data_IF_087648803004
#
_entry.id   IF_087648803004
#
_cell.length_a   1.000
_cell.length_b   1.000
_cell.length_c   1.000
_cell.angle_alpha   90.00
_cell.angle_beta   90.00
_cell.angle_gamma   90.00
#
_symmetry.space_group_name_H-M   'P 1'
#
loop_
_entity.id
_entity.type
_entity.pdbx_description
1 polymer ?
#
# COMPACT_ATOMS: atom_id res chain seq x y z
N UNK A 1 10.94 23.03 29.63
CA UNK A 1 10.86 22.15 28.29
C UNK A 1 9.46 21.34 28.78
N UNK A 2 8.51 21.02 27.84
CA UNK A 2 7.39 20.51 28.53
C UNK A 2 7.58 19.05 28.10
N UNK A 3 7.60 18.08 28.54
CA UNK A 3 7.48 16.88 28.72
C UNK A 3 7.18 16.19 27.28
N UNK A 4 8.16 15.76 26.48
CA UNK A 4 7.96 15.23 25.41
C UNK A 4 7.31 13.78 25.87
N UNK A 5 5.94 14.39 24.38
CA UNK A 5 4.81 12.89 24.47
C UNK A 5 5.88 12.09 24.26
N UNK A 6 5.70 10.44 24.67
CA UNK A 6 5.40 9.75 24.39
C UNK A 6 4.96 8.44 24.20
N UNK A 7 5.25 7.90 22.96
CA UNK A 7 3.88 6.33 22.59
C UNK A 7 4.19 5.49 23.41
N UNK A 8 3.19 5.09 23.12
CA UNK A 8 3.48 3.19 22.98
C UNK A 8 3.71 2.77 21.86
N UNK A 9 3.39 3.00 20.80
CA UNK A 9 3.73 2.39 19.17
C UNK A 9 3.97 3.66 18.50
N UNK A 10 4.82 3.67 17.35
CA UNK A 10 5.13 4.16 16.40
C UNK A 10 5.03 3.57 15.39
N UNK A 11 4.65 4.26 14.53
CA UNK A 11 4.26 2.90 13.01
C UNK A 11 4.88 4.21 11.83
N UNK A 12 6.28 3.52 11.05
CA UNK A 12 6.48 4.47 10.39
C UNK A 12 6.59 3.74 9.35
N UNK A 13 5.90 5.36 7.86
CA UNK A 13 4.86 4.95 7.08
C UNK A 13 3.68 4.70 7.12
N UNK A 14 2.54 5.43 6.41
CA UNK A 14 0.95 5.79 6.71
C UNK A 14 0.44 5.39 5.45
N UNK A 15 0.98 4.33 4.45
CA UNK A 15 0.42 3.45 3.68
C UNK A 15 -0.81 2.43 4.06
N UNK A 16 -1.30 1.96 3.13
CA UNK A 16 -2.32 0.39 3.88
C UNK A 16 -1.34 -0.26 4.83
N UNK A 17 -0.32 -0.71 4.82
CA UNK A 17 -0.36 -1.31 5.65
C UNK A 17 0.08 -0.58 7.26
N UNK A 18 0.55 0.51 7.19
CA UNK A 18 0.63 1.22 8.36
C UNK A 18 -0.68 1.60 8.91
N UNK A 19 -1.66 2.23 7.92
CA UNK A 19 -3.25 3.02 8.68
C UNK A 19 -3.49 1.23 8.58
N UNK A 20 -3.58 0.60 8.56
CA UNK A 20 -4.03 -0.84 9.23
C UNK A 20 -3.48 -1.42 9.79
N UNK A 21 -2.23 -1.55 10.56
CA UNK A 21 -1.54 -1.64 11.88
C UNK A 21 -2.07 -0.52 12.74
N UNK A 22 -2.11 0.71 12.31
CA UNK A 22 -2.52 1.82 13.32
C UNK A 22 -4.31 1.32 13.92
N UNK A 23 -5.02 1.05 12.71
CA UNK A 23 -6.35 0.77 13.34
C UNK A 23 -6.27 -0.20 14.24
N UNK A 24 -5.80 -1.32 14.21
CA UNK A 24 -6.15 -2.29 15.22
C UNK A 24 -5.24 -2.19 16.09
N UNK A 25 -4.36 -1.22 16.41
CA UNK A 25 -3.74 -0.62 17.46
C UNK A 25 -4.47 -0.10 18.20
N UNK A 26 -4.95 1.65 17.61
CA UNK A 26 -5.72 2.03 18.53
C UNK A 26 -7.70 1.46 18.77
N UNK A 27 -8.06 0.62 18.14
CA UNK A 27 -9.12 -0.49 18.51
C UNK A 27 -8.43 -1.13 19.98
N UNK A 28 -7.32 -1.15 20.07
CA UNK A 28 -6.67 -2.64 21.49
C UNK A 28 -6.88 -0.76 22.43
N UNK A 29 -7.01 0.07 22.09
CA UNK A 29 -6.88 1.22 23.21
C UNK A 29 -4.94 1.49 23.57
N UNK A 30 -3.85 1.30 22.72
CA UNK A 30 -3.01 1.18 22.29
C UNK A 30 -2.60 2.79 21.52
N UNK A 31 -2.01 3.59 22.38
CA UNK A 31 -1.67 4.95 21.90
C UNK A 31 -0.98 5.08 20.98
N UNK A 32 -0.86 5.19 19.90
CA UNK A 32 -0.31 5.13 18.34
C UNK A 32 -0.37 6.21 17.63
N UNK A 33 1.34 6.38 17.36
CA UNK A 33 1.67 7.65 16.24
C UNK A 33 1.84 6.84 14.66
N UNK A 34 1.52 7.31 13.94
CA UNK A 34 1.67 6.97 12.57
C UNK A 34 2.71 8.00 11.73
N UNK A 35 3.98 8.13 11.27
CA UNK A 35 4.67 9.24 10.78
C UNK A 35 5.07 8.79 9.30
N UNK A 36 4.61 9.65 8.50
CA UNK A 36 4.79 9.40 7.11
C UNK A 36 5.52 10.40 6.57
N UNK A 37 6.35 10.38 5.22
CA UNK A 37 6.98 11.52 4.77
C UNK A 37 6.19 12.51 3.38
N UNK A 38 4.98 11.83 3.47
CA UNK A 38 4.36 12.19 2.30
C UNK A 38 3.28 12.84 2.95
N UNK A 39 2.50 13.79 2.01
CA UNK A 39 1.67 15.01 2.54
C UNK A 39 0.71 15.17 1.33
N UNK A 40 -0.14 14.78 0.73
CA UNK A 40 -1.13 13.56 1.77
C UNK A 40 -0.59 12.31 1.64
N UNK A 41 -0.88 11.27 1.90
CA UNK A 41 -1.06 10.34 2.21
C UNK A 41 -1.33 9.43 0.78
N UNK A 42 -0.22 8.29 0.33
CA UNK A 42 -0.76 8.14 -1.28
C UNK A 42 -0.44 8.89 -2.36
N UNK A 43 0.08 9.90 -2.20
CA UNK A 43 0.90 10.21 -3.24
C UNK A 43 2.56 10.48 -3.41
N UNK A 44 3.80 10.61 -4.40
CA UNK A 44 2.62 9.87 -5.72
C UNK A 44 2.58 8.44 -5.27
N UNK A 45 1.78 8.55 -6.47
CA UNK A 45 0.90 7.13 -7.31
C UNK A 45 2.21 6.41 -7.30
N UNK A 46 2.10 4.74 -6.75
CA UNK A 46 3.21 4.01 -6.97
C UNK A 46 2.85 2.60 -6.93
N UNK A 47 1.37 2.31 -7.62
CA UNK A 47 0.90 1.09 -7.68
C UNK A 47 0.31 0.40 -8.74
N UNK A 48 -0.11 -0.59 -9.79
CA UNK A 48 -0.95 -0.86 -10.62
C UNK A 48 -2.34 -0.25 -9.96
N UNK A 49 -2.64 -0.05 -8.92
CA UNK A 49 -4.21 0.19 -8.41
C UNK A 49 -5.22 -0.78 -8.36
N UNK A 50 -4.86 -2.27 -8.38
CA UNK A 50 -5.35 -3.66 -8.51
C UNK A 50 -5.80 -4.04 -6.99
N UNK A 51 -6.95 -4.11 -6.66
CA UNK A 51 -7.20 -4.86 -5.11
C UNK A 51 -8.30 -5.76 -5.61
N UNK A 52 -8.56 -6.89 -5.43
CA UNK A 52 -9.76 -8.01 -5.34
C UNK A 52 -10.64 -7.45 -4.36
N UNK A 53 -12.14 -7.64 -5.08
CA UNK A 53 -13.02 -7.74 -4.05
C UNK A 53 -13.49 -8.26 -2.85
N UNK A 54 -13.78 -7.48 -1.69
CA UNK A 54 -14.26 -8.07 -0.64
C UNK A 54 -14.87 -9.98 -0.79
N UNK A 55 -15.67 -10.19 -1.91
CA UNK A 55 -16.03 -11.23 -1.96
C UNK A 55 -14.64 -11.95 -2.70
N UNK A 56 -14.06 -11.66 -3.28
CA UNK A 56 -12.67 -12.57 -4.09
C UNK A 56 -11.64 -12.70 -2.74
N UNK A 57 -11.70 -11.62 -1.92
CA UNK A 57 -10.76 -11.94 -0.67
C UNK A 57 -10.83 -13.38 0.18
N UNK A 58 -12.39 -12.78 -0.07
CA UNK A 58 -13.09 -14.23 1.16
C UNK A 58 -12.46 -15.61 0.38
N UNK A 59 -12.90 -15.92 -0.73
CA UNK A 59 -12.70 -17.18 -1.92
C UNK A 59 -11.23 -17.17 -1.45
N UNK A 60 -10.79 -16.05 -2.00
CA UNK A 60 -8.73 -16.35 -1.82
C UNK A 60 -8.20 -16.96 -0.40
N UNK A 61 -8.91 -15.90 0.59
CA UNK A 61 -8.54 -16.25 1.97
C UNK A 61 -9.15 -16.80 3.07
N UNK A 62 -9.75 -18.03 2.76
CA UNK A 62 -11.00 -18.26 3.39
C UNK A 62 -11.04 -19.21 4.85
N UNK A 63 -9.63 -18.96 5.53
CA UNK A 63 -9.47 -19.13 6.86
C UNK A 63 -9.09 -17.83 7.59
N UNK A 64 -9.40 -16.54 6.81
CA UNK A 64 -8.93 -15.34 7.87
C UNK A 64 -10.55 -14.74 7.82
N UNK A 65 -10.66 -14.92 9.43
CA UNK A 65 -12.47 -14.05 9.61
C UNK A 65 -11.95 -13.06 9.55
N UNK A 66 -11.40 -12.18 9.93
CA UNK A 66 -11.14 -10.86 9.75
C UNK A 66 -11.32 -10.01 8.29
N UNK A 67 -11.43 -11.03 7.11
CA UNK A 67 -11.57 -10.35 5.78
C UNK A 67 -12.09 -9.18 5.70
N UNK A 68 -13.54 -8.86 6.19
CA UNK A 68 -14.67 -8.01 5.99
C UNK A 68 -13.98 -6.55 6.40
N UNK A 69 -13.58 -7.08 7.92
CA UNK A 69 -12.61 -5.83 8.45
C UNK A 69 -11.44 -5.12 7.83
N UNK A 70 -10.61 -5.94 6.95
CA UNK A 70 -8.94 -5.48 6.68
C UNK A 70 -9.28 -5.17 5.10
N UNK A 71 -10.53 -5.87 4.14
CA UNK A 71 -10.41 -5.06 2.87
C UNK A 71 -11.80 -4.38 2.79
N UNK A 72 -12.25 -3.82 3.37
CA UNK A 72 -13.20 -2.42 3.16
C UNK A 72 -12.35 -1.42 2.16
N UNK A 73 -13.13 -1.66 1.07
CA UNK A 73 -13.05 -0.93 -0.37
C UNK A 73 -13.87 0.40 0.05
N UNK A 74 -13.20 1.93 -0.33
CA UNK A 74 -14.58 2.69 -0.11
C UNK A 74 -15.10 2.95 -1.63
N UNK A 75 -16.35 3.17 -1.99
CA UNK A 75 -17.14 3.19 -2.67
C UNK A 75 -16.64 4.14 -3.65
N UNK A 76 -16.09 5.56 -2.99
CA UNK A 76 -15.57 6.60 -3.69
C UNK A 76 -14.32 6.28 -3.83
N UNK A 77 -13.43 5.26 -4.37
CA UNK A 77 -12.34 5.09 -4.10
C UNK A 77 -12.18 3.88 -5.58
N UNK A 78 -13.69 3.78 -5.89
CA UNK A 78 -13.55 2.15 -6.80
C UNK A 78 -13.76 3.16 -8.04
N UNK A 79 -12.61 3.10 -9.11
CA UNK A 79 -12.86 3.39 -10.25
C UNK A 79 -13.77 2.80 -11.77
N UNK A 80 -13.37 1.44 -11.30
CA UNK A 80 -14.12 0.16 -11.56
C UNK A 80 -13.55 -0.68 -11.25
N UNK A 81 -15.07 -1.80 -11.61
CA UNK A 81 -14.85 -3.16 -11.47
C UNK A 81 -15.11 -4.54 -12.50
N UNK A 82 -14.11 -4.94 -12.21
CA UNK A 82 -13.87 -5.84 -13.51
C UNK A 82 -13.91 -7.02 -12.83
N UNK A 83 -14.78 -7.96 -13.64
CA UNK A 83 -14.80 -9.16 -13.53
C UNK A 83 -13.94 -10.40 -13.73
N UNK A 84 -13.24 -9.79 -14.75
CA UNK A 84 -11.92 -11.10 -15.76
C UNK A 84 -10.60 -10.72 -15.48
N UNK A 85 -9.74 -11.48 -15.35
CA UNK A 85 -8.45 -11.26 -15.41
C UNK A 85 -8.03 -12.14 -16.69
N UNK A 86 -7.03 -11.69 -17.52
CA UNK A 86 -6.06 -12.71 -18.27
C UNK A 86 -4.90 -12.48 -18.32
N UNK A 87 -4.32 -13.22 -18.41
CA UNK A 87 -3.05 -13.80 -17.93
C UNK A 87 -2.09 -14.19 -19.21
N UNK A 88 -1.48 -13.13 -20.47
CA UNK A 88 -1.04 -12.87 -21.33
C UNK A 88 0.47 -13.92 -21.17
N UNK A 89 0.63 -14.75 -21.81
CA UNK A 89 2.15 -15.66 -21.99
C UNK A 89 2.75 -15.30 -22.94
N UNK A 90 4.18 -15.38 -22.44
CA UNK A 90 5.36 -15.13 -23.63
C UNK A 90 4.53 -15.30 -25.31
N UNK A 91 4.13 -16.36 -25.57
CA UNK A 91 3.29 -16.58 -26.74
C UNK A 91 2.13 -15.82 -27.83
N UNK A 92 1.69 -14.88 -26.62
CA UNK A 92 0.53 -14.47 -26.82
C UNK A 92 -0.74 -15.02 -26.21
N UNK A 93 -1.02 -16.31 -25.90
CA UNK A 93 -1.62 -17.37 -25.32
C UNK A 93 -2.45 -16.47 -24.30
N UNK A 94 -4.13 -15.82 -24.45
CA UNK A 94 -4.64 -15.94 -23.13
C UNK A 94 -5.15 -16.37 -22.91
N UNK A 95 -4.78 -16.86 -21.30
CA UNK A 95 -5.51 -17.44 -20.41
C UNK A 95 -6.71 -16.85 -19.88
N UNK A 96 -8.01 -16.87 -19.33
CA UNK A 96 -8.72 -16.42 -18.97
C UNK A 96 -9.13 -16.92 -17.66
N UNK A 97 -9.35 -16.19 -16.81
CA UNK A 97 -10.04 -16.37 -15.28
C UNK A 97 -11.00 -15.54 -14.80
N UNK A 98 -12.06 -15.94 -14.34
CA UNK A 98 -13.45 -15.40 -13.35
C UNK A 98 -12.04 -14.91 -12.01
N UNK A 99 -12.45 -13.26 -12.18
CA UNK A 99 -11.83 -12.89 -10.96
C UNK A 99 -12.60 -10.99 -10.58
N UNK A 100 -13.22 -11.25 -9.64
CA UNK A 100 -13.83 -9.65 -8.74
C UNK A 100 -12.65 -8.61 -8.63
N UNK A 101 -12.22 -8.19 -9.61
CA UNK A 101 -11.47 -7.09 -9.11
C UNK A 101 -11.87 -5.52 -9.29
N UNK A 102 -11.12 -5.09 -8.46
CA UNK A 102 -11.77 -3.36 -8.15
C UNK A 102 -10.38 -2.64 -8.45
N UNK A 103 -10.27 -1.74 -9.77
CA UNK A 103 -8.69 -0.62 -10.03
C UNK A 103 -9.74 0.62 -9.27
N UNK A 104 -8.58 0.94 -8.51
CA UNK A 104 -8.99 2.12 -7.21
C UNK A 104 -8.61 3.72 -7.74
N UNK A 105 -8.67 4.40 -7.33
CA UNK A 105 -7.97 5.76 -6.69
C UNK A 105 -7.65 5.69 -5.33
N UNK A 106 -6.06 4.94 -5.84
CA UNK A 106 -5.48 4.77 -4.40
C UNK A 106 -5.04 5.89 -3.47
N UNK A 107 -5.15 7.38 -4.14
CA UNK A 107 -5.07 8.87 -2.78
C UNK A 107 -6.12 8.42 -2.41
N UNK A 108 -7.74 8.33 -2.91
CA UNK A 108 -8.65 8.51 -2.14
C UNK A 108 -8.90 6.91 -1.04
N UNK A 109 -8.25 6.04 -1.52
CA UNK A 109 -8.40 4.36 -0.92
C UNK A 109 -7.43 4.95 0.45
N UNK A 110 -5.83 5.30 0.43
CA UNK A 110 -5.00 5.30 1.08
C UNK A 110 -5.71 6.56 2.19
N UNK A 111 -6.36 7.74 1.86
CA UNK A 111 -7.15 8.82 2.69
C UNK A 111 -7.75 8.31 3.28
N UNK A 112 -8.79 7.11 3.05
CA UNK A 112 -10.07 6.36 3.46
C UNK A 112 -9.24 5.42 4.52
N UNK A 113 -8.60 5.36 4.38
CA UNK A 113 -7.39 4.32 5.44
C UNK A 113 -6.90 5.15 6.66
N UNK A 114 -6.11 6.18 6.71
CA UNK A 114 -5.79 7.53 7.13
C UNK A 114 -7.11 7.70 8.06
N UNK A 115 -8.35 8.34 7.31
CA UNK A 115 -9.02 8.85 8.14
C UNK A 115 -9.66 7.39 9.10
N UNK A 116 -9.92 6.20 8.70
CA UNK A 116 -10.75 5.40 9.48
C UNK A 116 -9.31 4.97 11.06
N UNK A 117 -8.10 5.57 10.70
CA UNK A 117 -7.35 4.83 11.74
C UNK A 117 -7.33 5.93 12.45
N UNK A 118 -7.66 7.45 12.42
CA UNK A 118 -7.85 8.67 13.43
C UNK A 118 -9.29 8.24 14.00
N UNK A 119 -10.62 7.90 13.41
CA UNK A 119 -11.83 7.62 14.33
C UNK A 119 -11.18 6.76 15.02
N UNK A 120 -10.53 5.64 14.87
CA UNK A 120 -9.86 4.62 15.87
C UNK A 120 -8.80 5.38 16.88
N UNK A 121 -8.51 6.47 16.84
CA UNK A 121 -7.64 6.88 18.15
C UNK A 121 -6.23 7.44 17.69
N UNK A 122 -6.06 6.90 16.29
CA UNK A 122 -3.99 6.60 15.79
C UNK A 122 -4.13 8.43 15.80
N UNK A 123 -3.07 9.06 16.19
CA UNK A 123 -2.77 9.77 16.06
C UNK A 123 -1.68 9.95 14.11
N UNK A 124 -1.96 10.93 13.69
CA UNK A 124 -1.02 11.40 12.36
C UNK A 124 0.33 12.38 12.38
N UNK A 125 1.54 12.52 11.97
CA UNK A 125 2.00 13.06 11.97
C UNK A 125 2.39 13.03 10.21
N UNK A 126 2.21 13.75 9.12
CA UNK A 126 2.73 13.66 7.80
C UNK A 126 4.06 14.97 7.62
N UNK A 127 4.00 14.70 6.12
CA UNK A 127 5.33 15.65 6.19
C UNK A 127 6.73 15.28 6.01
N UNK A 128 6.84 14.47 7.35
CA UNK A 128 7.64 14.40 7.83
C UNK A 128 8.45 13.20 7.43
N UNK A 129 9.68 12.74 7.99
CA UNK A 129 10.61 11.61 7.40
C UNK A 129 11.08 11.13 8.59
N UNK A 130 11.14 9.63 9.63
CA UNK A 130 11.80 9.12 10.52
C UNK A 130 13.10 8.98 9.17
N UNK A 131 14.89 9.57 9.98
CA UNK A 131 15.81 9.74 9.01
C UNK A 131 16.48 7.85 10.04
N UNK A 132 16.10 8.05 10.98
CA UNK A 132 17.11 7.12 11.88
C UNK A 132 16.25 6.61 12.99
N UNK A 133 16.51 5.34 13.57
CA UNK A 133 16.08 4.57 14.41
C UNK A 133 17.15 4.16 15.51
N UNK A 134 17.17 4.40 16.65
CA UNK A 134 18.14 4.28 17.41
C UNK A 134 17.17 3.95 18.94
N UNK A 135 17.63 2.16 19.66
CA UNK A 135 16.62 1.88 20.29
C UNK A 135 15.17 2.41 20.60
N UNK A 136 14.54 2.98 21.52
CA UNK A 136 12.86 3.59 21.24
C UNK A 136 12.80 5.07 21.06
N UNK A 137 14.15 5.43 19.92
CA UNK A 137 14.12 6.79 19.65
C UNK A 137 13.88 6.60 18.29
N UNK A 138 12.99 7.15 17.51
CA UNK A 138 12.66 8.07 16.17
C UNK A 138 13.15 9.75 15.41
N UNK A 139 14.07 9.47 15.24
CA UNK A 139 14.80 10.42 14.58
C UNK A 139 13.93 11.19 13.65
N UNK A 140 13.49 12.58 13.39
CA UNK A 140 12.90 12.93 12.10
C UNK A 140 13.64 13.65 11.39
N UNK A 141 13.32 14.36 10.26
CA UNK A 141 13.85 15.14 9.54
C UNK A 141 13.78 16.57 9.61
N UNK A 142 12.93 17.14 10.43
CA UNK A 142 13.16 18.36 11.44
C UNK A 142 14.14 18.30 12.50
N UNK A 143 14.63 17.07 13.25
CA UNK A 143 15.53 17.43 13.57
C UNK A 143 15.12 16.93 15.46
N UNK A 144 13.53 16.70 15.01
CA UNK A 144 12.40 16.29 16.80
C UNK A 144 13.17 15.00 16.50
N UNK A 145 13.02 14.55 17.89
CA UNK A 145 13.04 12.92 17.92
C UNK A 145 12.09 12.33 18.89
N UNK A 146 11.06 11.54 18.37
CA UNK A 146 10.25 11.21 19.13
C UNK A 146 10.23 9.83 19.42
N UNK A 147 9.93 9.07 21.08
CA UNK A 147 9.95 8.22 22.09
C UNK A 147 8.68 7.17 21.61
N UNK A 148 9.03 6.23 21.59
CA UNK A 148 7.88 4.99 22.25
C UNK A 148 8.50 3.67 22.42
N UNK A 149 8.27 3.07 23.31
CA UNK A 149 8.26 1.82 23.49
C UNK A 149 8.39 0.47 22.37
N UNK A 150 7.53 0.54 21.00
CA UNK A 150 7.65 -0.28 20.05
C UNK A 150 7.66 0.56 18.87
N UNK A 151 8.68 0.08 18.27
CA UNK A 151 8.83 0.66 16.44
C UNK A 151 8.50 -0.20 15.31
N UNK A 152 7.11 -0.07 14.66
CA UNK A 152 7.01 -0.65 13.69
C UNK A 152 7.07 -0.21 12.09
N UNK A 153 8.00 -1.14 11.80
CA UNK A 153 8.23 -0.57 10.17
C UNK A 153 7.01 -0.87 8.90
N UNK A 154 6.45 0.40 8.63
CA UNK A 154 5.41 0.05 7.59
C UNK A 154 5.62 0.70 6.28
N UNK A 155 7.15 1.30 5.95
CA UNK A 155 8.11 2.33 4.69
C UNK A 155 7.69 1.62 3.86
N UNK A 156 7.29 0.23 3.42
CA UNK A 156 7.34 -0.39 1.92
C UNK A 156 8.55 -0.75 1.42
N UNK A 157 8.80 -0.75 0.60
CA UNK A 157 10.52 -1.41 -0.24
C UNK A 157 11.39 -0.07 0.09
N UNK A 158 11.01 0.86 0.72
CA UNK A 158 12.46 2.20 1.31
C UNK A 158 12.47 1.81 2.62
N UNK A 159 11.65 0.97 3.34
CA UNK A 159 11.74 1.23 4.74
C UNK A 159 12.71 1.15 5.68
N UNK A 160 12.88 1.82 6.63
CA UNK A 160 13.93 2.42 7.28
C UNK A 160 13.99 1.69 8.29
N UNK A 161 13.88 0.62 8.92
CA UNK A 161 13.40 -0.68 9.98
C UNK A 161 14.01 -1.90 9.46
N UNK A 162 13.54 -2.34 8.31
CA UNK A 162 14.40 -3.03 7.01
C UNK A 162 15.71 -2.78 7.00
N UNK A 163 15.76 -1.65 6.48
CA UNK A 163 17.34 -1.21 6.03
C UNK A 163 18.76 -1.35 7.68
N UNK A 164 17.89 -1.35 8.66
CA UNK A 164 18.40 -1.37 9.73
C UNK A 164 18.84 -2.60 10.35
N UNK A 165 17.84 -3.18 10.47
CA UNK A 165 17.56 -5.15 11.04
C UNK A 165 18.70 -5.92 10.09
N UNK A 166 18.51 -5.36 8.86
CA UNK A 166 19.22 -6.34 8.14
C UNK A 166 20.10 -5.90 6.60
N UNK A 167 21.23 -5.81 7.35
CA UNK A 167 22.34 -4.90 6.24
C UNK A 167 21.94 -5.17 4.82
N UNK A 168 20.80 -5.53 3.96
CA UNK A 168 20.55 -5.94 2.73
C UNK A 168 20.60 -4.63 2.28
N UNK A 169 21.39 -4.64 0.97
CA UNK A 169 20.93 -3.58 0.00
C UNK A 169 19.50 -3.14 -0.78
N UNK A 170 18.95 -1.53 -0.45
CA UNK A 170 17.80 -1.57 -0.99
C UNK A 170 17.22 -2.63 -2.18
N UNK A 171 16.57 -3.56 -2.11
CA UNK A 171 16.56 -3.89 -3.46
C UNK A 171 16.02 -2.97 -4.19
N UNK A 172 16.27 -2.49 -5.21
CA UNK A 172 15.82 -1.45 -6.45
C UNK A 172 15.21 -2.47 -7.34
N UNK A 173 13.43 -2.47 -6.56
CA UNK A 173 12.39 -3.14 -7.46
C UNK A 173 12.10 -2.24 -8.72
N UNK A 174 12.28 -2.26 -9.65
CA UNK A 174 11.88 -0.95 -10.97
C UNK A 174 10.58 -1.00 -10.87
N UNK A 175 9.88 -0.75 -10.52
CA UNK A 175 8.29 -0.29 -10.99
C UNK A 175 8.36 1.01 -12.03
N UNK A 176 7.50 0.43 -13.31
CA UNK A 176 7.18 2.10 -14.18
C UNK A 176 5.54 1.87 -14.69
N UNK A 177 5.24 2.70 -14.48
CA UNK A 177 3.65 2.85 -14.97
C UNK A 177 3.37 4.24 -15.32
N UNK A 178 1.95 4.42 -16.22
CA UNK A 178 1.78 5.08 -16.66
C UNK A 178 0.09 5.60 -16.73
N UNK A 179 -0.67 6.41 -16.40
CA UNK A 179 -2.09 6.59 -16.96
C UNK A 179 -2.56 7.27 -18.07
N UNK A 180 -2.75 5.96 -19.11
CA UNK A 180 -2.86 6.61 -20.38
C UNK A 180 -4.61 6.77 -20.67
N UNK A 181 -4.84 7.63 -21.27
CA UNK A 181 -6.19 8.16 -21.99
C UNK A 181 -6.68 7.19 -22.37
N UNK A 182 -7.67 6.56 -22.61
CA UNK A 182 -8.75 6.06 -23.40
C UNK A 182 -8.71 4.51 -22.47
N UNK A 183 -9.83 3.72 -22.82
CA UNK A 183 -9.93 2.08 -22.11
C UNK A 183 -9.15 1.27 -23.47
N UNK A 184 -7.90 0.49 -22.46
CA UNK A 184 -7.32 -0.39 -23.75
C UNK A 184 -7.87 -1.71 -23.65
N UNK A 185 -8.33 -1.99 -22.96
CA UNK A 185 -9.08 -3.52 -22.10
C UNK A 185 -10.12 -3.53 -21.35
N UNK A 186 -11.11 -4.25 -21.80
CA UNK A 186 -11.93 -4.42 -20.78
C UNK A 186 -11.86 -5.58 -19.64
N UNK A 187 -10.60 -6.28 -19.28
CA UNK A 187 -10.15 -7.08 -18.49
C UNK A 187 -9.12 -6.98 -17.58
N UNK A 188 -8.78 -7.01 -16.64
CA UNK A 188 -7.61 -6.87 -16.06
C UNK A 188 -6.25 -7.89 -16.89
N UNK A 189 -5.57 -7.21 -17.71
CA UNK A 189 -4.30 -7.99 -18.32
C UNK A 189 -3.26 -7.86 -17.23
N UNK A 190 -2.61 -9.03 -17.55
CA UNK A 190 -0.97 -9.33 -16.79
C UNK A 190 -0.05 -10.04 -17.84
N UNK A 191 0.61 -9.24 -18.42
CA UNK A 191 1.50 -10.08 -19.43
C UNK A 191 3.21 -10.23 -18.77
N UNK A 192 3.22 -11.61 -19.28
CA UNK A 192 4.57 -12.38 -18.71
C UNK A 192 5.41 -12.73 -20.04
N UNK A 193 7.02 -12.84 -19.84
CA UNK A 193 8.17 -13.20 -20.50
C UNK A 193 9.00 -12.05 -20.93
N UNK A 194 9.33 -11.41 -22.33
CA UNK A 194 10.18 -10.46 -22.41
C UNK A 194 9.56 -9.57 -22.76
N UNK A 195 8.60 -9.03 -22.01
CA UNK A 195 7.91 -7.39 -21.94
C UNK A 195 8.25 -6.91 -20.52
N UNK A 196 8.34 -7.93 -19.65
CA UNK A 196 9.33 -7.45 -18.28
C UNK A 196 9.81 -9.03 -17.46
N UNK A 197 11.31 -9.08 -18.18
CA UNK A 197 11.64 -10.42 -17.45
C UNK A 197 11.75 -10.79 -16.07
N UNK A 198 11.50 -11.59 -15.15
CA UNK A 198 11.98 -11.64 -13.67
C UNK A 198 10.34 -11.18 -13.48
N UNK A 199 9.43 -10.79 -13.69
CA UNK A 199 8.34 -9.93 -13.55
C UNK A 199 7.33 -9.92 -14.18
N UNK A 200 6.20 -8.88 -14.30
CA UNK A 200 4.85 -8.78 -15.46
C UNK A 200 5.01 -7.14 -15.48
N UNK A 201 4.09 -7.49 -16.82
CA UNK A 201 3.34 -5.71 -17.36
C UNK A 201 1.92 -6.11 -16.89
N UNK A 202 1.49 -5.15 -16.51
CA UNK A 202 -0.22 -4.79 -16.70
C UNK A 202 -0.82 -3.85 -17.32
N UNK A 203 -2.17 -4.37 -17.76
CA UNK A 203 -2.96 -2.91 -18.02
C UNK A 203 -4.19 -3.41 -17.43
N UNK A 204 -4.41 -2.10 -16.53
CA UNK A 204 -5.54 -2.39 -15.89
C UNK A 204 -6.62 -0.93 -16.74
N UNK A 205 -7.99 -1.79 -16.70
CA UNK A 205 -8.48 -0.45 -17.14
C UNK A 205 -9.35 0.31 -16.10
N UNK A 206 -9.29 1.94 -15.99
CA UNK A 206 -10.22 2.40 -15.24
C UNK A 206 -11.04 3.44 -15.96
N UNK A 207 -11.65 4.75 -15.52
CA UNK A 207 -12.81 5.00 -16.29
C UNK A 207 -11.93 6.07 -17.17
N UNK A 208 -12.45 5.98 -18.21
CA UNK A 208 -11.54 7.08 -19.33
C UNK A 208 -10.30 6.33 -19.63
N UNK A 209 -9.61 5.77 -18.75
CA UNK A 209 -8.09 5.70 -18.86
C UNK A 209 -7.43 4.28 -18.23
N UNK A 210 -6.35 3.89 -18.70
CA UNK A 210 -5.81 2.87 -18.08
C UNK A 210 -4.60 3.43 -17.18
N UNK A 211 -4.36 2.22 -16.45
CA UNK A 211 -3.15 2.09 -15.43
C UNK A 211 -2.34 1.19 -16.09
N UNK A 212 -1.05 2.14 -17.13
CA UNK A 212 -0.11 0.76 -18.01
C UNK A 212 1.06 0.11 -16.70
N UNK A 213 2.00 -0.36 -16.30
CA UNK A 213 2.94 -0.45 -16.31
C UNK A 213 3.80 -1.95 -16.18
N UNK A 214 4.54 -2.24 -15.60
CA UNK A 214 5.36 -3.21 -15.27
C UNK A 214 6.06 -2.80 -14.47
N UNK A 215 6.26 -4.27 -13.62
CA UNK A 215 7.25 -4.59 -12.33
C UNK A 215 8.10 -5.95 -12.86
N UNK A 216 9.55 -5.55 -12.03
CA UNK A 216 10.32 -6.23 -12.00
C UNK A 216 10.47 -6.70 -10.80
N UNK A 217 9.58 -7.56 -9.65
CA UNK A 217 9.91 -8.56 -8.56
C UNK A 217 10.39 -9.81 -8.96
N UNK A 218 11.84 -9.50 -8.31
CA UNK A 218 12.03 -10.90 -7.77
C UNK A 218 11.66 -11.48 -6.92
N UNK A 219 10.91 -12.32 -7.65
CA UNK A 219 9.73 -13.39 -6.34
C UNK A 219 10.81 -14.63 -6.13
#
# INVERSE_FOLDING_TARGET
MSPQKKYQVIVIGGGPAGSTTAIYLAKRGIEVLVIDGRDPIGTPLQCGELVPSNQEMKRLCPKVPEVDDLFQTPENAICRKVPEMHLVTPSGKRLRYDFDGLVLDRVAHDEALVERAKEAGAEYLVGVRVKRVSGKDAVLSDGRTIQADIIVGAGGHLDIIRRTMWSEKSLNIPVKFAIKEGTHTEALELHFGSVAPGGYAWVFPKDGCSNIGLSLIHI
#
